data_IF_554151243911
#
_entry.id   IF_554151243911
#
_cell.length_a   1.000
_cell.length_b   1.000
_cell.length_c   1.000
_cell.angle_alpha   90.00
_cell.angle_beta   90.00
_cell.angle_gamma   90.00
#
_symmetry.space_group_name_H-M   'P 1'
#
loop_
_entity.id
_entity.type
_entity.pdbx_description
1 polymer ?
#
# COMPACT_ATOMS: atom_id res chain seq x y z
N UNK A 1 -18.15 23.14 36.41
CA UNK A 1 -19.02 22.27 35.76
C UNK A 1 -18.42 22.78 34.91
N UNK A 2 -18.72 24.66 34.46
CA UNK A 2 -18.30 25.08 32.91
C UNK A 2 -16.91 24.77 32.49
N UNK A 3 -15.77 24.78 33.65
CA UNK A 3 -14.42 24.46 33.42
C UNK A 3 -14.37 23.28 32.59
N UNK A 4 -14.79 22.03 33.56
CA UNK A 4 -14.82 20.98 33.34
C UNK A 4 -14.93 20.03 32.02
N UNK A 5 -16.40 21.06 31.42
CA UNK A 5 -16.76 20.59 30.30
C UNK A 5 -15.59 21.21 29.23
N UNK A 6 -14.75 22.42 29.63
CA UNK A 6 -14.12 23.00 28.58
C UNK A 6 -13.06 22.28 28.36
N UNK A 7 -12.64 21.81 29.19
CA UNK A 7 -11.18 20.71 29.95
C UNK A 7 -11.62 19.71 28.88
N UNK A 8 -13.12 18.78 28.85
CA UNK A 8 -13.35 17.57 28.25
C UNK A 8 -13.12 17.81 26.98
N UNK A 9 -13.60 18.93 26.42
CA UNK A 9 -13.77 19.31 24.78
C UNK A 9 -12.37 19.77 23.96
N UNK A 10 -11.52 20.24 25.08
CA UNK A 10 -9.91 19.98 24.29
C UNK A 10 -8.98 19.10 24.52
N UNK A 11 -9.36 18.08 25.83
CA UNK A 11 -8.59 16.37 25.26
C UNK A 11 -9.74 15.96 24.27
N UNK A 12 -10.74 16.02 24.11
CA UNK A 12 -11.84 15.63 22.94
C UNK A 12 -11.00 16.01 21.83
N UNK A 13 -10.61 17.04 21.34
CA UNK A 13 -10.27 17.27 20.06
C UNK A 13 -9.22 17.32 19.78
N UNK A 14 -8.09 17.18 21.01
CA UNK A 14 -6.66 16.28 20.88
C UNK A 14 -6.75 15.24 20.50
N UNK A 15 -7.53 14.32 21.16
CA UNK A 15 -7.56 12.67 20.54
C UNK A 15 -8.47 12.63 19.12
N UNK A 16 -9.14 13.10 18.78
CA UNK A 16 -9.44 13.14 17.28
C UNK A 16 -8.69 13.66 16.54
N UNK A 17 -8.03 14.61 16.62
CA UNK A 17 -6.99 15.20 15.90
C UNK A 17 -5.86 14.04 16.00
N UNK A 18 -5.54 13.75 16.89
CA UNK A 18 -3.73 12.22 16.73
C UNK A 18 -4.21 11.36 16.41
N UNK A 19 -5.99 11.09 15.81
CA UNK A 19 -6.77 9.58 15.16
C UNK A 19 -6.31 10.17 14.12
N UNK A 20 -7.06 11.35 13.09
CA UNK A 20 -6.69 11.63 11.80
C UNK A 20 -5.60 12.06 11.50
N UNK A 21 -4.55 12.40 12.25
CA UNK A 21 -3.11 12.68 11.60
C UNK A 21 -2.60 11.10 11.87
N UNK A 22 -2.99 9.84 12.57
CA UNK A 22 -2.35 8.76 12.62
C UNK A 22 -2.54 7.98 11.12
N UNK A 23 -4.13 8.46 10.67
CA UNK A 23 -4.65 7.52 9.61
C UNK A 23 -3.84 8.09 8.15
N UNK A 24 -3.91 9.63 8.28
CA UNK A 24 -3.15 9.49 7.12
C UNK A 24 -1.75 9.75 7.05
N UNK A 25 -0.69 9.54 8.37
CA UNK A 25 0.36 9.00 7.77
C UNK A 25 0.54 7.22 7.76
N UNK A 26 -0.52 6.74 7.71
CA UNK A 26 -0.78 5.50 7.33
C UNK A 26 -0.90 5.45 5.36
N UNK A 27 -1.86 6.32 5.26
CA UNK A 27 -1.85 6.68 3.72
C UNK A 27 -0.46 7.15 2.98
N UNK A 28 0.34 8.23 3.42
CA UNK A 28 1.25 8.42 2.90
C UNK A 28 2.55 7.37 3.10
N UNK A 29 2.21 6.38 4.04
CA UNK A 29 3.40 5.60 4.00
C UNK A 29 2.91 4.04 2.79
N UNK A 30 1.97 4.10 2.86
CA UNK A 30 1.90 3.35 1.83
C UNK A 30 1.67 3.49 0.29
N UNK A 31 1.36 4.63 -0.04
CA UNK A 31 1.62 5.43 -1.50
C UNK A 31 3.07 6.16 -1.36
N UNK A 32 4.06 6.31 -0.16
CA UNK A 32 5.78 5.91 -0.59
C UNK A 32 5.85 4.93 -0.87
N UNK A 33 5.52 3.68 -0.32
CA UNK A 33 5.95 2.05 -0.84
C UNK A 33 5.50 2.10 -1.87
N UNK A 34 4.14 2.62 -2.81
CA UNK A 34 3.68 1.67 -3.83
C UNK A 34 4.28 2.75 -4.79
N UNK A 35 5.04 3.40 -4.96
CA UNK A 35 5.85 4.67 -5.53
C UNK A 35 7.12 3.92 -6.07
N UNK A 36 7.56 3.57 -4.61
CA UNK A 36 9.03 2.95 -4.52
C UNK A 36 8.68 1.29 -5.20
N UNK A 37 7.53 0.79 -5.09
CA UNK A 37 7.61 -0.45 -5.62
C UNK A 37 7.70 -0.87 -7.56
N UNK A 38 6.70 0.33 -7.85
CA UNK A 38 6.80 1.15 -9.23
C UNK A 38 8.15 0.85 -9.72
N UNK A 39 8.67 1.90 -9.17
CA UNK A 39 10.04 2.44 -9.53
C UNK A 39 11.03 1.24 -9.54
N UNK A 40 11.06 0.39 -8.36
CA UNK A 40 11.67 -0.88 -8.33
C UNK A 40 11.21 -1.83 -9.69
N UNK A 41 10.13 -2.06 -9.57
CA UNK A 41 9.70 -3.06 -10.88
C UNK A 41 10.00 -2.43 -12.00
N UNK A 42 10.11 -1.28 -12.61
CA UNK A 42 10.35 -0.62 -13.61
C UNK A 42 11.97 -0.41 -13.84
N UNK A 43 12.63 -0.30 -12.85
CA UNK A 43 14.25 -0.04 -13.10
C UNK A 43 15.01 -1.27 -13.54
N UNK A 44 14.12 -2.81 -12.50
CA UNK A 44 14.74 -4.13 -12.76
C UNK A 44 14.16 -4.46 -13.99
N UNK A 45 13.58 -4.25 -14.72
CA UNK A 45 12.53 -4.93 -15.95
C UNK A 45 12.36 -5.95 -15.57
N UNK A 46 11.46 -6.06 -14.22
CA UNK A 46 10.53 -6.73 -13.41
C UNK A 46 10.86 -8.13 -13.15
N UNK A 47 11.89 -7.83 -12.94
CA UNK A 47 13.70 -9.02 -12.11
C UNK A 47 12.58 -9.72 -11.15
N UNK A 48 12.94 -11.15 -11.45
CA UNK A 48 11.85 -11.77 -9.74
C UNK A 48 12.82 -11.49 -8.73
N UNK A 49 13.79 -11.31 -7.94
CA UNK A 49 14.11 -11.50 -7.20
C UNK A 49 13.92 -10.12 -6.50
N UNK A 50 13.80 -8.85 -7.42
CA UNK A 50 13.25 -7.50 -7.05
C UNK A 50 11.96 -7.35 -6.35
N UNK A 51 11.10 -8.14 -7.65
CA UNK A 51 9.60 -8.34 -7.46
C UNK A 51 9.83 -9.11 -5.87
N UNK A 52 10.47 -9.73 -5.38
CA UNK A 52 10.55 -10.28 -4.34
C UNK A 52 10.83 -9.70 -3.24
N UNK A 53 11.89 -8.81 -3.28
CA UNK A 53 11.81 -7.78 -2.22
C UNK A 53 10.71 -7.20 -2.19
N UNK A 54 10.22 -6.19 -2.74
CA UNK A 54 8.96 -5.80 -2.84
C UNK A 54 7.48 -6.14 -1.91
N UNK A 55 7.49 -7.68 -2.89
CA UNK A 55 6.67 -8.36 -1.54
C UNK A 55 6.82 -8.36 -0.50
N UNK A 56 8.01 -8.66 0.23
CA UNK A 56 8.91 -8.75 1.45
C UNK A 56 9.03 -7.21 2.29
N UNK A 57 8.43 -6.50 1.35
CA UNK A 57 8.36 -5.06 2.06
C UNK A 57 6.83 -4.42 2.25
N UNK A 58 6.24 -5.01 1.33
CA UNK A 58 4.47 -4.94 1.36
C UNK A 58 3.81 -5.54 2.64
N UNK A 59 4.84 -7.38 2.75
CA UNK A 59 4.10 -7.86 3.84
C UNK A 59 4.88 -7.29 5.38
N UNK A 60 5.93 -6.34 5.35
CA UNK A 60 6.68 -6.29 6.38
C UNK A 60 5.78 -5.04 7.03
N UNK A 61 5.28 -4.20 6.54
CA UNK A 61 4.53 -2.98 6.22
C UNK A 61 2.82 -3.53 6.91
N UNK A 62 2.38 -4.57 6.69
CA UNK A 62 1.32 -5.29 7.31
C UNK A 62 0.42 -4.71 6.18
N UNK A 63 1.24 -5.06 4.64
CA UNK A 63 0.24 -4.06 3.25
C UNK A 63 0.35 -5.94 2.69
N UNK A 64 -0.66 -5.81 1.70
CA UNK A 64 -0.95 -6.93 0.75
C UNK A 64 -1.00 -6.22 -0.53
N UNK A 65 0.21 -7.16 -1.56
CA UNK A 65 0.82 -6.53 -2.81
C UNK A 65 0.39 -7.65 -3.61
N UNK A 66 -0.78 -7.16 -4.94
CA UNK A 66 -0.82 -7.83 -6.07
C UNK A 66 -0.55 -7.01 -7.47
N UNK A 67 0.42 -7.81 -8.19
CA UNK A 67 0.54 -7.73 -9.59
C UNK A 67 -0.38 -8.37 -10.49
N UNK A 68 -0.32 -7.53 -11.52
CA UNK A 68 -1.00 -8.17 -12.75
C UNK A 68 -0.13 -7.18 -13.86
N UNK A 69 0.24 -9.00 -14.74
CA UNK A 69 1.51 -8.54 -15.15
C UNK A 69 0.49 -8.60 -16.58
N UNK A 70 0.77 -7.90 -17.71
CA UNK A 70 0.19 -7.92 -18.61
C UNK A 70 1.65 -8.34 -19.88
N UNK A 71 1.22 -9.07 -20.73
CA UNK A 71 2.33 -9.88 -21.08
C UNK A 71 2.28 -9.72 -22.50
N UNK A 72 3.40 -10.00 -23.80
CA UNK A 72 3.54 -9.23 -24.69
C UNK A 72 2.32 -10.22 -25.61
N UNK A 73 1.97 -11.40 -24.84
CA UNK A 73 1.31 -12.57 -25.84
C UNK A 73 -0.66 -11.55 -25.87
N UNK A 74 -0.62 -10.44 -25.05
CA UNK A 74 -1.70 -9.68 -24.53
C UNK A 74 -2.47 -10.65 -23.80
N UNK A 75 -2.01 -11.83 -22.66
CA UNK A 75 -2.57 -12.32 -21.49
C UNK A 75 -2.32 -11.16 -20.62
N UNK A 76 -3.05 -12.15 -19.30
CA UNK A 76 -2.76 -10.97 -18.10
C UNK A 76 -2.99 -12.01 -17.09
N UNK A 77 -1.59 -11.83 -16.45
CA UNK A 77 -1.42 -12.43 -15.25
C UNK A 77 -1.46 -11.96 -13.72
N UNK A 78 -2.10 -12.50 -12.60
CA UNK A 78 -2.01 -12.08 -11.07
C UNK A 78 -1.18 -12.61 -10.77
N UNK A 79 0.28 -12.03 -10.37
CA UNK A 79 1.25 -12.41 -9.38
C UNK A 79 0.52 -11.92 -8.15
N UNK A 80 0.21 -13.00 -7.05
CA UNK A 80 0.34 -12.74 -5.70
C UNK A 80 0.96 -13.27 -4.88
N UNK A 81 2.75 -13.44 -5.60
CA UNK A 81 4.16 -13.60 -5.06
C UNK A 81 4.87 -14.02 -5.71
N UNK A 82 6.01 -13.61 -5.43
CA UNK A 82 7.24 -13.23 -6.71
C UNK A 82 7.87 -14.35 -7.51
N UNK A 83 7.50 -15.82 -6.88
CA UNK A 83 7.63 -17.03 -7.19
C UNK A 83 7.15 -17.12 -8.42
N UNK A 84 5.41 -16.96 -8.82
CA UNK A 84 5.17 -17.07 -10.13
C UNK A 84 5.43 -16.35 -11.06
N UNK A 85 6.47 -15.38 -10.73
CA UNK A 85 7.34 -14.85 -11.91
C UNK A 85 8.08 -15.36 -12.43
N UNK A 86 7.93 -16.07 -13.72
CA UNK A 86 8.76 -17.66 -14.30
C UNK A 86 9.70 -16.56 -15.28
N UNK A 87 9.29 -15.59 -15.55
CA UNK A 87 9.72 -15.26 -16.82
C UNK A 87 10.00 -13.49 -17.20
N UNK A 88 10.66 -12.78 -17.23
CA UNK A 88 10.47 -11.32 -17.15
C UNK A 88 10.59 -10.38 -18.57
N UNK A 89 10.97 -11.43 -19.38
CA UNK A 89 11.22 -11.22 -20.70
C UNK A 89 9.89 -10.90 -21.49
N UNK A 90 8.79 -10.86 -21.16
CA UNK A 90 7.84 -11.06 -21.79
C UNK A 90 6.71 -9.79 -21.17
N UNK A 91 7.08 -9.78 -20.28
CA UNK A 91 6.37 -8.35 -19.40
C UNK A 91 6.22 -7.09 -19.90
N UNK A 92 5.12 -6.45 -20.53
CA UNK A 92 4.81 -5.27 -20.88
C UNK A 92 4.66 -4.14 -20.28
N UNK A 93 3.94 -4.35 -19.47
CA UNK A 93 3.46 -3.18 -18.47
C UNK A 93 2.79 -3.70 -16.96
N UNK A 94 2.91 -3.89 -16.07
CA UNK A 94 2.40 -4.61 -14.38
C UNK A 94 1.71 -3.51 -13.86
N UNK A 95 0.32 -3.98 -13.26
CA UNK A 95 -0.51 -3.08 -12.81
C UNK A 95 -0.05 -3.17 -10.97
N UNK A 96 0.52 -2.70 -10.42
CA UNK A 96 0.43 -2.95 -9.02
C UNK A 96 -0.41 -2.03 -8.15
N UNK A 97 -1.56 -3.10 -7.40
CA UNK A 97 -2.19 -3.16 -6.83
C UNK A 97 -1.59 -3.17 -5.31
N UNK A 98 -1.70 -2.06 -3.93
CA UNK A 98 -1.19 -2.52 -2.74
C UNK A 98 -2.30 -2.48 -2.25
N UNK A 99 -2.68 -3.50 -1.13
CA UNK A 99 -3.98 -3.37 -0.09
C UNK A 99 -3.48 -2.97 1.33
N UNK A 100 -3.94 -1.91 1.86
CA UNK A 100 -3.13 -1.23 3.51
C UNK A 100 -4.85 -0.97 3.84
N UNK A 101 -4.73 -1.18 5.58
CA UNK A 101 -5.38 -0.59 5.99
C UNK A 101 -5.70 0.68 6.81
N UNK A 102 -6.43 1.06 6.47
CA UNK A 102 -6.41 2.70 6.88
C UNK A 102 -7.34 2.18 8.76
N UNK A 103 -6.55 2.96 9.64
CA UNK A 103 -7.02 2.71 10.87
C UNK A 103 -7.25 4.21 11.63
N UNK A 104 -8.78 4.32 12.60
CA UNK A 104 -8.40 5.45 13.05
C UNK A 104 -8.81 4.78 14.51
N UNK A 105 -7.87 4.53 15.56
CA UNK A 105 -8.38 3.71 16.61
C UNK A 105 -9.55 4.32 17.44
N UNK A 106 -9.55 5.56 17.36
CA UNK A 106 -10.68 6.23 18.39
C UNK A 106 -11.74 6.60 18.06
N UNK A 107 -12.19 6.22 16.82
CA UNK A 107 -13.28 6.37 16.05
C UNK A 107 -13.72 4.51 15.70
N UNK A 108 -12.64 3.88 16.32
CA UNK A 108 -12.82 2.36 16.26
C UNK A 108 -13.06 1.81 14.26
N UNK A 109 -12.55 2.61 13.52
CA UNK A 109 -12.66 3.32 12.26
C UNK A 109 -11.52 2.01 11.56
N UNK A 110 -11.67 0.67 10.91
CA UNK A 110 -10.63 0.08 10.34
C UNK A 110 -11.13 -0.10 8.93
N UNK A 111 -10.76 0.44 7.77
CA UNK A 111 -11.15 -0.19 6.36
C UNK A 111 -10.08 -0.59 5.50
N UNK A 112 -10.25 -1.74 4.55
CA UNK A 112 -9.16 -1.59 3.93
C UNK A 112 -9.03 -0.76 2.33
N UNK A 113 -8.25 0.13 1.98
CA UNK A 113 -7.88 0.76 0.80
C UNK A 113 -7.04 0.04 -0.16
N UNK A 114 -7.04 0.29 -1.72
CA UNK A 114 -6.46 -0.55 -2.06
C UNK A 114 -5.78 0.85 -3.30
N UNK A 115 -4.38 0.60 -3.13
CA UNK A 115 -3.60 1.44 -4.30
C UNK A 115 -3.24 1.20 -5.58
N UNK A 116 -3.78 1.78 -6.51
CA UNK A 116 -2.88 0.98 -7.80
C UNK A 116 -2.37 1.80 -8.91
N UNK A 117 -1.40 1.21 -9.70
CA UNK A 117 -0.85 2.57 -10.84
C UNK A 117 -0.15 1.14 -11.57
N UNK A 118 0.41 1.69 -12.59
CA UNK A 118 0.88 1.08 -13.62
C UNK A 118 2.70 1.29 -13.43
N UNK A 119 3.38 -0.21 -13.64
CA UNK A 119 4.57 0.27 -13.88
C UNK A 119 4.76 -0.13 -15.44
N UNK A 120 5.60 0.75 -16.30
CA UNK A 120 5.52 0.76 -17.68
C UNK A 120 6.82 -0.22 -17.50
#
# INVERSE_FOLDING_TARGET
MKTFLGVFLIMFMVVTSSGVLSGFMTVVEAQNLHAQIINELEDSDYDSSVAQTCFENASKAGDTLELKLYLTDNSIRTVTDASQITSSDDIEKARVELKFNYAVAFFGIKQEHVLSGYAL
#
